data_IF_919739793782
#
_entry.id   IF_919739793782
#
_cell.length_a   1.000
_cell.length_b   1.000
_cell.length_c   1.000
_cell.angle_alpha   90.00
_cell.angle_beta   90.00
_cell.angle_gamma   90.00
#
_symmetry.space_group_name_H-M   'P 1'
#
loop_
_entity.id
_entity.type
_entity.pdbx_description
1 polymer ?
#
# COMPACT_ATOMS: atom_id res chain seq x y z
N UNK A 1 -39.68 9.71 -2.13
CA UNK A 1 -39.05 9.71 -1.57
C UNK A 1 -37.71 8.32 -1.06
N UNK A 2 -36.70 8.09 -2.26
CA UNK A 2 -36.51 7.07 -2.34
C UNK A 2 -35.51 6.83 -0.43
N UNK A 3 -36.04 5.61 0.16
CA UNK A 3 -35.34 5.99 1.52
C UNK A 3 -33.78 5.28 1.50
N UNK A 4 -33.01 6.19 1.71
CA UNK A 4 -31.56 6.30 1.85
C UNK A 4 -31.19 5.40 3.10
N UNK A 5 -30.86 4.22 2.77
CA UNK A 5 -30.65 2.88 3.04
C UNK A 5 -29.35 2.94 4.30
N UNK A 6 -29.67 2.93 5.17
CA UNK A 6 -28.05 3.86 6.44
C UNK A 6 -26.96 2.50 6.44
N UNK A 7 -27.45 1.04 6.09
CA UNK A 7 -26.56 0.31 5.75
C UNK A 7 -25.58 1.03 4.56
N UNK A 8 -26.33 1.01 3.03
CA UNK A 8 -25.61 1.68 2.01
C UNK A 8 -24.53 2.61 2.00
N UNK A 9 -25.02 3.63 3.15
CA UNK A 9 -24.24 4.99 3.26
C UNK A 9 -22.98 4.46 4.45
N UNK A 10 -23.30 3.63 5.48
CA UNK A 10 -22.32 2.97 5.62
C UNK A 10 -21.47 2.51 5.33
N UNK A 11 -21.50 1.32 4.37
CA UNK A 11 -20.69 0.66 3.70
C UNK A 11 -19.95 1.56 2.92
N UNK A 12 -20.19 2.71 1.92
CA UNK A 12 -19.73 3.71 1.42
C UNK A 12 -18.28 4.28 2.35
N UNK A 13 -19.12 4.89 3.85
CA UNK A 13 -18.15 5.12 4.76
C UNK A 13 -16.83 4.83 5.13
N UNK A 14 -17.27 3.46 5.12
CA UNK A 14 -15.97 2.59 5.59
C UNK A 14 -15.23 2.13 4.49
N UNK A 15 -15.94 2.36 3.09
CA UNK A 15 -14.95 2.28 2.26
C UNK A 15 -13.86 3.50 2.01
N UNK A 16 -14.58 4.26 2.13
CA UNK A 16 -13.81 5.60 2.05
C UNK A 16 -12.63 5.77 3.06
N UNK A 17 -13.42 5.53 4.09
CA UNK A 17 -11.84 5.43 5.62
C UNK A 17 -10.78 4.59 5.18
N UNK A 18 -11.52 2.95 4.76
CA UNK A 18 -10.09 2.05 4.08
C UNK A 18 -9.38 2.79 3.34
N UNK A 19 -9.50 3.55 2.06
CA UNK A 19 -9.02 4.16 0.87
C UNK A 19 -8.07 5.61 1.22
N UNK A 20 -8.84 6.06 2.60
CA UNK A 20 -7.50 7.06 2.88
C UNK A 20 -6.73 6.78 3.53
N UNK A 21 -6.45 5.76 4.61
CA UNK A 21 -5.36 4.90 5.46
C UNK A 21 -4.43 4.10 4.42
N UNK A 22 -4.98 3.31 3.49
CA UNK A 22 -4.54 2.93 2.04
C UNK A 22 -3.58 4.16 2.12
N UNK A 23 -4.10 5.62 1.18
CA UNK A 23 -2.93 6.55 0.83
C UNK A 23 -1.79 7.03 1.99
N UNK A 24 -2.30 6.65 3.04
CA UNK A 24 -1.71 7.38 4.01
C UNK A 24 -0.33 6.22 4.32
N UNK A 25 -0.49 4.75 4.29
CA UNK A 25 0.23 3.91 3.85
C UNK A 25 1.56 3.75 2.58
N UNK A 26 0.72 4.49 1.76
CA UNK A 26 0.93 4.41 0.57
C UNK A 26 2.85 5.69 0.81
N UNK A 27 1.80 6.89 1.28
CA UNK A 27 2.87 7.77 1.88
C UNK A 27 4.27 7.70 2.82
N UNK A 28 3.89 6.48 3.29
CA UNK A 28 4.89 5.76 4.06
C UNK A 28 6.05 5.41 3.57
N UNK A 29 5.94 5.21 2.42
CA UNK A 29 7.20 4.53 1.13
C UNK A 29 7.98 5.32 0.72
N UNK A 30 7.29 6.57 0.33
CA UNK A 30 8.18 8.40 0.04
C UNK A 30 9.11 8.86 1.50
N UNK A 31 8.32 8.24 2.73
CA UNK A 31 8.76 9.07 4.04
C UNK A 31 10.51 7.97 4.40
N UNK A 32 10.27 6.39 4.14
CA UNK A 32 11.30 5.48 4.08
C UNK A 32 12.49 6.15 3.43
N UNK A 33 12.15 6.10 1.96
CA UNK A 33 12.85 6.83 1.16
C UNK A 33 13.64 8.21 1.14
N UNK A 34 13.09 9.04 1.66
CA UNK A 34 13.46 10.54 2.56
C UNK A 34 14.83 10.11 3.52
N UNK A 35 14.18 8.99 4.69
CA UNK A 35 14.77 8.55 6.09
C UNK A 35 16.08 7.98 5.16
N UNK A 36 15.77 6.99 4.48
CA UNK A 36 17.38 6.33 4.07
C UNK A 36 18.20 6.96 3.06
N UNK A 37 17.62 7.56 2.33
CA UNK A 37 18.32 8.59 1.14
C UNK A 37 19.22 9.90 2.40
N UNK A 38 18.54 10.35 3.22
CA UNK A 38 19.22 10.91 4.27
C UNK A 38 20.03 11.13 5.28
N UNK A 39 19.83 9.00 5.58
CA UNK A 39 20.80 9.04 6.39
C UNK A 39 21.80 8.53 6.11
N UNK A 40 22.10 7.95 4.21
CA UNK A 40 23.02 7.58 3.83
C UNK A 40 24.20 8.71 3.28
N UNK A 41 25.11 8.09 2.90
CA UNK A 41 26.39 9.05 2.95
C UNK A 41 26.26 9.73 1.36
N UNK A 42 26.10 10.96 1.49
CA UNK A 42 26.27 11.78 0.76
C UNK A 42 26.97 11.11 -1.30
N UNK A 43 27.81 10.63 -1.33
CA UNK A 43 27.94 9.68 -2.69
C UNK A 43 27.04 8.76 -3.02
N UNK A 44 26.44 7.92 -2.20
CA UNK A 44 25.54 6.77 -2.36
C UNK A 44 24.22 7.24 -2.27
N UNK A 45 23.63 8.23 -1.48
CA UNK A 45 22.23 8.73 -1.03
C UNK A 45 21.50 8.46 -2.33
N UNK A 46 22.06 8.79 -3.74
CA UNK A 46 21.01 8.50 -4.50
C UNK A 46 20.73 7.02 -5.38
N UNK A 47 21.52 5.90 -5.26
CA UNK A 47 21.60 5.13 -5.16
C UNK A 47 20.32 3.83 -4.35
N UNK A 48 20.76 4.84 -3.01
CA UNK A 48 19.50 4.50 -2.04
C UNK A 48 18.32 4.60 -2.19
N UNK A 49 18.25 5.90 -2.97
CA UNK A 49 16.60 6.40 -3.19
C UNK A 49 16.15 5.91 -4.72
N UNK A 50 17.26 5.55 -5.39
CA UNK A 50 16.47 4.43 -6.73
C UNK A 50 16.30 2.92 -6.32
N UNK A 51 17.01 2.58 -5.41
CA UNK A 51 16.86 0.94 -5.22
C UNK A 51 15.52 1.02 -4.13
N UNK A 52 14.89 2.24 -3.31
CA UNK A 52 13.60 2.30 -2.35
C UNK A 52 12.40 2.70 -3.68
N UNK A 53 12.71 3.22 -4.86
CA UNK A 53 11.75 3.50 -5.36
C UNK A 53 11.62 2.27 -6.23
N UNK A 54 12.60 1.60 -6.40
CA UNK A 54 12.35 0.07 -7.36
C UNK A 54 11.61 -0.90 -6.78
N UNK A 55 12.36 -0.86 -5.13
CA UNK A 55 11.35 -2.10 -4.88
C UNK A 55 9.93 -1.86 -4.28
N UNK A 56 9.32 -0.81 -4.13
CA UNK A 56 7.94 -0.08 -4.05
C UNK A 56 7.29 -0.67 -5.51
N UNK A 57 8.06 -0.07 -6.97
CA UNK A 57 7.61 -0.89 -8.11
C UNK A 57 7.33 -2.12 -8.64
N UNK A 58 8.75 -2.99 -7.88
CA UNK A 58 8.68 -4.06 -8.30
C UNK A 58 7.35 -5.20 -7.25
N UNK A 59 7.24 -4.45 -5.73
CA UNK A 59 6.53 -5.05 -4.38
C UNK A 59 4.97 -4.79 -5.04
N UNK A 60 4.46 -3.63 -6.08
CA UNK A 60 3.64 -3.53 -6.41
C UNK A 60 3.03 -4.90 -7.26
N UNK A 61 4.03 -5.00 -8.37
CA UNK A 61 3.86 -5.53 -9.42
C UNK A 61 3.40 -7.19 -9.19
N UNK A 62 4.06 -7.79 -8.12
CA UNK A 62 4.69 -8.84 -7.63
C UNK A 62 3.19 -8.99 -6.62
N UNK A 63 2.87 -8.48 -5.75
CA UNK A 63 1.31 -7.80 -4.98
C UNK A 63 0.31 -8.27 -5.47
N UNK A 64 0.53 -7.37 -6.45
CA UNK A 64 -0.82 -7.85 -7.62
C UNK A 64 -1.14 -9.08 -8.53
N UNK A 65 -0.20 -9.62 -9.09
CA UNK A 65 0.13 -10.93 -9.41
C UNK A 65 -0.04 -11.60 -8.52
N UNK A 66 0.26 -12.28 -7.73
CA UNK A 66 0.58 -13.41 -6.84
C UNK A 66 0.46 -13.17 -5.28
N UNK A 67 0.60 -12.25 -4.57
CA UNK A 67 0.69 -11.94 -3.18
C UNK A 67 -1.01 -11.30 -2.80
N UNK A 68 -1.71 -10.94 -3.64
CA UNK A 68 -2.79 -10.76 -2.85
C UNK A 68 -4.05 -12.27 -3.54
N UNK A 69 -4.04 -13.40 -4.45
CA UNK A 69 -4.09 -14.45 -4.62
C UNK A 69 -4.17 -15.27 -3.36
N UNK A 70 -2.11 -14.69 -2.57
CA UNK A 70 -1.94 -16.23 -1.85
C UNK A 70 -2.18 -15.69 -0.32
N UNK A 71 -2.44 -14.00 -0.27
CA UNK A 71 -3.05 -14.11 1.45
C UNK A 71 -4.64 -13.98 1.39
N UNK A 72 -5.47 -13.10 0.93
CA UNK A 72 -7.10 -13.11 0.59
C UNK A 72 -7.35 -13.81 -0.34
N UNK A 73 -6.50 -15.19 -0.95
CA UNK A 73 -7.49 -16.12 -1.63
C UNK A 73 -8.40 -17.22 -1.04
N UNK A 74 -9.10 -18.03 -1.61
CA UNK A 74 -9.72 -18.99 -0.83
C UNK A 74 -8.74 -20.32 -0.23
N UNK A 75 -8.27 -20.21 1.34
CA UNK A 75 -7.44 -21.52 2.10
C UNK A 75 -7.58 -22.80 1.75
N UNK A 76 -6.69 -23.20 1.73
CA UNK A 76 -6.35 -24.56 1.45
C UNK A 76 -6.23 -25.53 2.51
N UNK A 77 -7.03 -26.16 3.03
CA UNK A 77 -6.87 -26.56 4.47
C UNK A 77 -6.24 -26.03 5.64
N UNK A 78 -6.36 -24.62 5.51
CA UNK A 78 -5.97 -23.49 6.64
C UNK A 78 -4.75 -23.21 6.07
N UNK A 79 -3.97 -23.17 5.23
CA UNK A 79 -2.95 -22.70 4.70
C UNK A 79 -3.46 -21.65 3.31
#
# INVERSE_FOLDING_TARGET
MENVDLETVKSFVDTLWVINCAILVFIMQAGFMCMESGLSRYKNSINVALKNAADFGVSVVIFWLFGFGLMFGTSYKGF
#
